data_IF_685559173560
#
_entry.id   IF_685559173560
#
_cell.length_a   1.000
_cell.length_b   1.000
_cell.length_c   1.000
_cell.angle_alpha   90.00
_cell.angle_beta   90.00
_cell.angle_gamma   90.00
#
_symmetry.space_group_name_H-M   'P 1'
#
loop_
_entity.id
_entity.type
_entity.pdbx_description
1 polymer ?
#
# COMPACT_ATOMS: atom_id res chain seq x y z
N UNK A 1 -59.82 -32.89 8.69
CA UNK A 1 -58.86 -31.54 8.14
C UNK A 1 -57.81 -32.56 8.17
N UNK A 2 -56.69 -32.37 7.16
CA UNK A 2 -56.69 -31.31 5.78
C UNK A 2 -56.33 -32.16 5.14
N UNK A 3 -56.53 -32.29 3.52
CA UNK A 3 -55.52 -32.92 2.41
C UNK A 3 -55.18 -31.78 1.75
N UNK A 4 -53.82 -32.23 0.95
CA UNK A 4 -53.74 -31.70 -0.30
C UNK A 4 -53.56 -30.42 -1.10
N UNK A 5 -52.23 -30.05 -1.67
CA UNK A 5 -52.10 -29.51 -2.34
C UNK A 5 -52.58 -28.22 -3.42
N UNK A 6 -51.86 -26.89 -3.74
CA UNK A 6 -51.55 -26.42 -5.01
C UNK A 6 -51.01 -25.48 -5.20
N UNK A 7 -49.99 -25.64 -6.15
CA UNK A 7 -49.54 -24.89 -7.23
C UNK A 7 -50.47 -23.45 -7.74
N UNK A 8 -49.79 -22.48 -7.64
CA UNK A 8 -50.07 -21.26 -8.56
C UNK A 8 -48.94 -19.94 -8.97
N UNK A 9 -48.85 -19.99 -9.93
CA UNK A 9 -47.91 -18.92 -10.74
C UNK A 9 -48.77 -17.23 -10.47
N UNK A 10 -48.34 -16.45 -11.04
CA UNK A 10 -48.32 -14.56 -11.22
C UNK A 10 -47.92 -13.86 -10.89
N UNK A 11 -47.22 -12.61 -10.89
CA UNK A 11 -47.12 -12.27 -12.52
C UNK A 11 -45.78 -10.94 -12.20
N UNK A 12 -45.13 -10.63 -13.10
CA UNK A 12 -44.55 -9.53 -13.40
C UNK A 12 -45.51 -8.25 -13.71
N UNK A 13 -45.09 -6.90 -13.22
CA UNK A 13 -44.95 -5.88 -13.82
C UNK A 13 -44.35 -5.30 -14.83
N UNK A 14 -44.71 -5.24 -16.04
CA UNK A 14 -44.25 -4.31 -17.30
C UNK A 14 -44.36 -3.05 -17.11
N UNK A 15 -43.72 -2.35 -17.19
CA UNK A 15 -44.37 -0.50 -17.71
C UNK A 15 -42.96 0.00 -18.42
N UNK A 16 -43.67 0.54 -19.57
CA UNK A 16 -43.76 0.95 -20.81
C UNK A 16 -42.93 2.13 -20.85
N UNK A 17 -41.76 2.28 -21.67
CA UNK A 17 -41.82 3.56 -22.75
C UNK A 17 -42.10 5.31 -21.92
N UNK A 18 -41.32 6.45 -21.89
CA UNK A 18 -41.53 7.56 -22.81
C UNK A 18 -40.16 7.75 -23.44
N UNK A 19 -39.88 7.89 -24.75
CA UNK A 19 -39.12 8.38 -25.51
C UNK A 19 -39.29 10.24 -25.19
N UNK A 20 -38.01 10.58 -25.43
CA UNK A 20 -37.66 11.92 -25.98
C UNK A 20 -36.28 12.07 -26.43
N UNK A 21 -36.93 11.82 -28.09
CA UNK A 21 -35.57 11.96 -29.15
C UNK A 21 -35.22 13.21 -29.23
N UNK A 22 -33.52 13.49 -29.21
CA UNK A 22 -33.04 14.26 -30.39
C UNK A 22 -32.31 15.84 -29.89
N UNK A 23 -31.57 16.28 -29.98
CA UNK A 23 -31.00 16.85 -31.43
C UNK A 23 -29.70 16.96 -31.13
N UNK A 24 -28.54 16.41 -31.89
CA UNK A 24 -27.72 16.69 -32.89
C UNK A 24 -27.16 18.21 -33.23
N UNK A 25 -26.31 18.87 -32.63
CA UNK A 25 -25.52 19.90 -33.52
C UNK A 25 -23.59 19.86 -33.67
N UNK A 26 -23.11 19.01 -34.46
CA UNK A 26 -21.94 19.40 -34.66
C UNK A 26 -21.86 20.65 -35.58
N UNK A 27 -21.38 21.98 -35.87
CA UNK A 27 -20.73 23.13 -36.48
C UNK A 27 -19.29 23.12 -36.39
N UNK A 28 -18.62 23.09 -37.45
CA UNK A 28 -17.09 23.39 -37.99
C UNK A 28 -17.79 24.85 -38.52
N UNK A 29 -16.79 25.57 -38.28
CA UNK A 29 -15.96 26.33 -39.70
C UNK A 29 -14.69 27.79 -39.23
N UNK A 30 -13.56 27.47 -39.39
CA UNK A 30 -12.73 28.31 -39.35
C UNK A 30 -12.85 29.54 -39.62
N UNK A 31 -11.81 30.32 -39.27
CA UNK A 31 -11.07 31.63 -39.55
C UNK A 31 -11.11 33.31 -38.49
N UNK A 32 -10.27 33.20 -38.29
CA UNK A 32 -9.67 34.56 -38.18
C UNK A 32 -7.99 34.83 -38.09
N UNK A 33 -7.50 35.53 -38.94
CA UNK A 33 -6.57 35.59 -39.05
C UNK A 33 -5.68 37.00 -38.62
N UNK A 34 -4.49 37.05 -37.95
CA UNK A 34 -3.75 38.70 -38.34
C UNK A 34 -4.54 39.76 -37.51
N UNK A 35 -2.96 39.71 -37.54
CA UNK A 35 -2.89 41.56 -37.27
C UNK A 35 -2.75 42.40 -35.99
N UNK A 36 -1.65 42.94 -35.45
CA UNK A 36 -0.51 42.96 -35.55
C UNK A 36 0.09 43.99 -34.28
N UNK A 37 1.32 44.21 -34.16
CA UNK A 37 2.69 45.43 -33.47
C UNK A 37 2.15 45.51 -31.99
N UNK A 38 3.22 44.96 -31.40
CA UNK A 38 4.69 45.88 -31.24
C UNK A 38 4.32 47.14 -30.56
N UNK A 39 4.65 47.11 -29.13
CA UNK A 39 5.26 47.80 -27.89
C UNK A 39 6.27 47.78 -26.79
N UNK A 40 7.22 48.20 -26.88
CA UNK A 40 8.48 48.46 -26.56
C UNK A 40 8.49 49.79 -26.37
N UNK A 41 8.56 49.49 -24.22
CA UNK A 41 8.60 51.16 -24.02
C UNK A 41 9.07 50.56 -22.13
N UNK A 42 10.43 50.43 -21.85
CA UNK A 42 11.27 50.98 -21.64
C UNK A 42 11.23 52.28 -20.36
N UNK A 43 11.66 52.02 -19.32
CA UNK A 43 12.15 53.02 -18.45
C UNK A 43 11.72 52.57 -17.13
N UNK A 44 12.62 52.56 -15.96
CA UNK A 44 13.80 53.45 -15.56
C UNK A 44 14.51 52.98 -14.42
N UNK A 45 15.66 52.35 -13.57
CA UNK A 45 16.32 52.21 -12.87
C UNK A 45 16.55 53.39 -11.86
N UNK A 46 16.79 53.69 -11.27
CA UNK A 46 16.59 54.99 -10.07
C UNK A 46 17.79 54.43 -8.93
N UNK A 47 18.70 54.62 -9.16
CA UNK A 47 19.84 54.45 -7.94
C UNK A 47 20.54 56.06 -7.82
N UNK A 48 20.82 56.13 -6.58
CA UNK A 48 21.33 57.09 -6.01
C UNK A 48 21.25 57.33 -4.87
N UNK A 49 21.47 57.70 -3.59
CA UNK A 49 23.45 57.76 -3.12
C UNK A 49 23.08 58.52 -1.70
N UNK A 50 23.82 57.90 -0.47
CA UNK A 50 24.30 58.68 0.35
C UNK A 50 23.31 58.86 1.74
N UNK A 51 23.96 58.88 2.67
CA UNK A 51 25.10 59.14 3.90
C UNK A 51 24.74 59.41 5.20
N UNK A 52 25.47 59.31 6.16
CA UNK A 52 25.27 59.88 7.29
C UNK A 52 25.40 59.10 8.67
N UNK A 53 26.60 59.14 9.65
CA UNK A 53 26.63 58.48 10.48
C UNK A 53 26.24 58.95 12.11
N UNK A 54 25.32 58.41 12.83
CA UNK A 54 25.15 58.97 14.06
C UNK A 54 24.97 57.91 15.23
N UNK A 55 25.61 57.92 16.30
CA UNK A 55 25.34 57.37 17.34
C UNK A 55 23.44 57.39 18.01
N UNK A 56 22.78 56.41 18.79
CA UNK A 56 22.16 56.54 19.90
C UNK A 56 22.27 54.40 20.15
N UNK A 57 22.55 54.65 21.10
CA UNK A 57 22.10 53.27 22.52
C UNK A 57 20.57 53.58 22.86
N UNK A 58 19.51 52.27 22.32
CA UNK A 58 18.78 51.86 23.20
C UNK A 58 18.30 50.64 23.42
N UNK A 59 18.06 49.24 23.56
CA UNK A 59 17.14 49.04 24.36
C UNK A 59 16.29 47.90 23.10
N UNK A 60 16.93 46.28 22.98
CA UNK A 60 15.99 45.29 23.15
C UNK A 60 14.53 45.34 22.75
N UNK A 61 14.63 44.86 21.43
CA UNK A 61 12.92 44.15 21.66
C UNK A 61 13.37 43.17 20.36
N UNK A 62 13.51 41.48 20.83
CA UNK A 62 13.69 40.31 19.55
C UNK A 62 12.41 40.42 18.38
N UNK A 63 12.78 40.80 17.74
CA UNK A 63 12.39 41.31 16.50
C UNK A 63 12.01 39.31 15.75
N UNK A 64 11.35 38.57 16.26
CA UNK A 64 10.75 37.65 15.40
C UNK A 64 10.79 37.87 14.20
N UNK A 65 11.85 37.76 13.24
CA UNK A 65 12.06 37.52 11.62
C UNK A 65 10.09 36.95 11.27
N UNK A 66 9.80 37.56 10.25
CA UNK A 66 8.04 36.97 10.11
C UNK A 66 8.61 35.57 9.02
N UNK A 67 7.72 34.08 9.45
CA UNK A 67 8.37 33.59 9.30
C UNK A 67 7.78 33.74 7.54
N UNK A 68 9.09 33.83 6.42
CA UNK A 68 8.61 33.42 5.32
C UNK A 68 7.66 32.57 4.53
N UNK A 69 6.68 33.11 4.26
CA UNK A 69 5.39 32.35 3.95
C UNK A 69 6.01 31.42 2.59
N UNK A 70 5.90 30.00 2.96
CA UNK A 70 6.89 28.82 2.37
C UNK A 70 5.76 28.44 1.12
N UNK A 71 5.92 28.19 0.01
CA UNK A 71 4.89 28.42 -0.79
C UNK A 71 3.96 27.18 -0.51
N UNK A 72 2.83 26.70 -0.82
CA UNK A 72 1.87 25.78 -0.78
C UNK A 72 2.47 24.50 -1.25
N UNK A 73 2.64 23.21 -1.20
CA UNK A 73 3.55 21.91 -1.62
C UNK A 73 2.46 20.74 -1.33
N UNK A 74 2.49 20.21 -2.86
CA UNK A 74 1.88 18.53 -2.97
C UNK A 74 3.08 17.63 -2.95
N UNK A 75 3.00 16.50 -2.04
CA UNK A 75 3.41 15.05 -1.96
C UNK A 75 3.13 13.98 -3.10
N UNK A 76 3.61 13.93 -3.81
CA UNK A 76 2.82 12.32 -4.10
C UNK A 76 3.39 11.10 -3.39
N UNK A 77 2.76 10.62 -2.73
CA UNK A 77 2.32 9.04 -2.02
C UNK A 77 2.20 8.22 -3.16
N UNK A 78 3.18 7.16 -3.03
CA UNK A 78 2.78 5.87 -4.09
C UNK A 78 2.87 4.66 -3.11
N UNK A 79 2.29 3.80 -2.75
CA UNK A 79 1.74 2.81 -2.10
C UNK A 79 0.94 1.71 -2.43
N UNK A 80 1.27 0.62 -1.78
CA UNK A 80 0.19 -0.40 -2.16
C UNK A 80 -1.27 -0.49 -1.86
N UNK A 81 -1.81 -1.57 -1.93
CA UNK A 81 -3.26 -1.34 -2.16
C UNK A 81 -3.61 -1.48 -0.76
N UNK A 82 -3.65 -2.03 -0.06
CA UNK A 82 -3.99 -2.31 1.51
C UNK A 82 -3.72 -1.28 2.22
N UNK A 83 -2.36 -0.35 2.18
CA UNK A 83 -2.51 0.97 3.08
C UNK A 83 -3.38 1.99 2.99
N UNK A 84 -4.40 2.06 2.27
CA UNK A 84 -5.21 3.10 1.71
C UNK A 84 -6.01 3.69 2.74
N UNK A 85 -7.00 3.01 3.69
CA UNK A 85 -7.59 2.71 4.89
C UNK A 85 -6.73 3.88 6.05
N UNK A 86 -5.43 2.93 6.30
CA UNK A 86 -4.77 4.66 6.92
C UNK A 86 -4.27 5.66 6.47
N UNK A 87 -3.75 5.54 5.70
CA UNK A 87 -3.20 6.88 4.87
C UNK A 87 -4.84 7.63 4.58
N UNK A 88 -5.80 7.40 4.61
CA UNK A 88 -6.98 8.28 4.83
C UNK A 88 -7.04 8.63 5.68
N UNK A 89 -6.84 8.08 6.91
CA UNK A 89 -6.57 8.53 8.23
C UNK A 89 -5.02 9.76 8.59
N UNK A 90 -4.55 9.17 8.22
CA UNK A 90 -2.98 9.29 8.58
C UNK A 90 -2.87 11.56 7.80
N UNK A 91 -2.97 11.25 6.52
CA UNK A 91 -2.27 12.49 5.85
C UNK A 91 -3.64 13.21 6.58
N UNK A 92 -4.48 13.59 6.75
CA UNK A 92 -5.38 15.03 7.10
C UNK A 92 -4.38 15.02 8.75
N UNK A 93 -4.47 14.61 9.32
CA UNK A 93 -3.62 14.40 10.58
C UNK A 93 -1.94 15.45 10.65
N UNK A 94 -1.46 14.49 9.44
CA UNK A 94 -0.27 15.04 9.37
C UNK A 94 0.11 16.82 8.74
N UNK A 95 -1.41 17.12 7.70
CA UNK A 95 -1.42 18.17 7.27
C UNK A 95 -2.00 19.03 7.97
N UNK A 96 -2.65 19.05 9.28
CA UNK A 96 -3.01 19.97 10.29
C UNK A 96 -1.94 20.12 11.18
N UNK A 97 -1.33 19.21 11.44
CA UNK A 97 0.02 19.34 12.31
C UNK A 97 0.74 20.50 11.58
N UNK A 98 1.05 19.94 10.08
CA UNK A 98 2.43 20.82 9.57
C UNK A 98 2.24 22.18 9.39
N UNK A 99 0.33 22.61 8.95
CA UNK A 99 0.19 23.96 9.01
C UNK A 99 0.16 24.54 10.03
N UNK A 100 0.26 23.91 11.23
CA UNK A 100 0.07 24.58 12.45
C UNK A 100 1.98 25.06 12.83
N UNK A 101 2.67 24.01 12.70
CA UNK A 101 3.97 24.19 13.34
C UNK A 101 5.05 25.20 11.89
N UNK A 102 4.19 25.11 11.18
CA UNK A 102 5.21 25.69 9.63
C UNK A 102 4.26 26.83 8.94
N UNK A 103 2.96 26.69 9.26
CA UNK A 103 2.24 27.75 8.33
C UNK A 103 1.97 27.73 6.88
N UNK A 104 2.37 26.46 6.01
CA UNK A 104 2.51 26.45 5.06
C UNK A 104 1.77 25.27 4.88
N UNK A 105 0.41 25.38 3.66
CA UNK A 105 -0.08 24.48 3.00
C UNK A 105 0.12 23.17 2.62
N UNK A 106 -0.10 21.63 2.96
CA UNK A 106 0.47 20.61 2.19
C UNK A 106 -0.48 19.66 1.62
N UNK A 107 -0.81 19.12 0.36
CA UNK A 107 -1.78 18.80 -0.38
C UNK A 107 -1.07 17.54 -0.96
N UNK A 108 -1.72 15.78 -0.95
CA UNK A 108 -0.99 14.92 -1.26
C UNK A 108 -2.03 14.34 -3.08
N UNK A 109 -1.30 14.08 -3.58
CA UNK A 109 -1.75 12.93 -4.67
C UNK A 109 -1.24 11.47 -4.12
N UNK A 110 -2.04 10.60 -4.60
CA UNK A 110 -1.90 9.17 -4.04
C UNK A 110 -2.56 7.94 -5.15
N UNK A 111 -1.44 7.20 -4.94
CA UNK A 111 -1.59 6.37 -5.88
C UNK A 111 -1.52 4.98 -5.06
N UNK A 112 -2.62 3.63 -5.47
CA UNK A 112 -2.36 2.66 -4.83
C UNK A 112 -2.95 1.31 -5.74
N UNK A 113 -2.00 -0.10 -5.86
CA UNK A 113 -2.11 -0.64 -6.54
C UNK A 113 -1.01 -2.01 -5.82
N UNK A 114 -0.87 -3.24 -6.49
CA UNK A 114 0.24 -4.39 -6.19
C UNK A 114 1.46 -3.58 -5.90
N UNK A 115 2.36 -3.63 -4.94
CA UNK A 115 3.58 -3.16 -4.91
C UNK A 115 4.65 -3.21 -5.79
N UNK A 116 4.60 -4.53 -6.62
CA UNK A 116 5.53 -4.26 -8.13
C UNK A 116 5.20 -3.95 -9.22
N UNK A 117 3.71 -3.33 -9.05
CA UNK A 117 3.04 -3.12 -10.26
C UNK A 117 3.84 -1.29 -9.68
N UNK A 118 3.86 -0.90 -8.37
CA UNK A 118 3.86 0.61 -8.20
C UNK A 118 5.23 0.92 -8.18
N UNK A 119 6.40 -0.48 -7.93
CA UNK A 119 7.44 0.48 -7.85
C UNK A 119 7.72 0.19 -9.44
N UNK A 120 7.50 -0.67 -10.90
CA UNK A 120 7.65 -0.34 -11.94
C UNK A 120 6.78 0.83 -12.27
N UNK A 121 5.77 1.27 -12.08
CA UNK A 121 4.88 2.48 -11.87
C UNK A 121 6.24 4.24 -11.75
N UNK A 122 6.92 3.61 -11.20
CA UNK A 122 7.75 4.84 -10.17
C UNK A 122 8.67 4.66 -11.26
N UNK A 123 9.91 3.66 -11.23
CA UNK A 123 10.57 3.54 -12.55
C UNK A 123 10.23 4.16 -13.76
N UNK A 124 9.25 3.94 -14.60
CA UNK A 124 8.98 4.44 -15.55
C UNK A 124 8.51 5.81 -15.65
N UNK A 125 8.60 6.54 -14.61
CA UNK A 125 8.20 8.03 -14.56
C UNK A 125 7.18 8.54 -14.22
N UNK A 126 6.43 7.74 -12.92
CA UNK A 126 5.55 8.24 -11.90
C UNK A 126 6.10 9.17 -11.07
N UNK A 127 6.13 10.37 -10.42
CA UNK A 127 6.77 10.76 -9.62
C UNK A 127 6.79 11.00 -8.69
N UNK A 128 6.48 9.91 -7.63
CA UNK A 128 6.83 9.67 -6.01
C UNK A 128 7.09 10.53 -5.30
N UNK A 129 7.06 11.34 -4.26
CA UNK A 129 7.75 11.93 -3.40
C UNK A 129 8.58 11.06 -2.02
N UNK A 130 7.07 9.93 -2.13
CA UNK A 130 7.22 8.87 -0.94
C UNK A 130 6.83 7.53 -1.79
N UNK A 131 7.37 7.00 -0.84
CA UNK A 131 6.94 5.49 -1.55
C UNK A 131 6.55 4.19 -0.05
N UNK A 132 5.69 3.92 -0.45
CA UNK A 132 5.57 2.50 1.06
C UNK A 132 4.94 1.75 0.45
N UNK A 133 6.27 0.77 0.29
CA UNK A 133 5.82 -0.71 -0.47
C UNK A 133 5.62 -1.78 -0.08
N UNK A 134 4.98 -2.92 -0.02
CA UNK A 134 4.84 -4.12 0.60
C UNK A 134 5.73 -4.68 0.98
N UNK A 135 6.91 -4.97 0.65
CA UNK A 135 8.46 -5.35 0.76
C UNK A 135 9.63 -4.82 0.44
N UNK A 136 10.58 -4.64 1.22
CA UNK A 136 11.97 -4.11 0.76
C UNK A 136 12.52 -4.12 -0.62
N UNK A 137 11.90 -5.91 -1.32
CA UNK A 137 13.00 -5.93 -2.75
C UNK A 137 12.01 -5.08 -3.81
N UNK A 138 10.66 -4.85 -3.48
CA UNK A 138 10.13 -3.65 -4.66
C UNK A 138 10.83 -1.74 -4.49
N UNK A 139 11.14 -1.13 -2.92
CA UNK A 139 11.70 -0.71 -2.85
C UNK A 139 13.20 -0.84 -3.48
N UNK A 140 13.93 -1.69 -3.25
CA UNK A 140 15.22 -2.15 -4.00
C UNK A 140 15.29 -1.66 -5.41
N UNK A 141 14.16 -2.22 -6.17
CA UNK A 141 13.80 -1.95 -7.38
C UNK A 141 13.92 -0.39 -8.31
N UNK A 142 13.66 0.28 -7.26
CA UNK A 142 13.38 1.76 -7.37
C UNK A 142 14.87 2.43 -7.02
N UNK A 143 15.57 2.13 -5.90
CA UNK A 143 16.40 2.63 -5.67
C UNK A 143 17.87 1.57 -7.06
N UNK A 144 18.09 0.55 -7.21
CA UNK A 144 18.62 0.47 -8.35
C UNK A 144 18.24 0.93 -9.80
N UNK A 145 17.17 1.37 -9.71
CA UNK A 145 17.01 2.40 -11.17
C UNK A 145 17.44 4.15 -11.03
N UNK A 146 17.99 4.42 -10.11
CA UNK A 146 18.80 5.48 -9.44
C UNK A 146 17.64 6.73 -8.90
N UNK A 147 16.53 5.90 -8.70
CA UNK A 147 15.53 7.16 -8.07
C UNK A 147 15.66 7.63 -6.61
N UNK A 148 16.36 6.00 -6.28
CA UNK A 148 16.47 6.40 -4.48
C UNK A 148 18.00 6.36 -4.38
N UNK A 149 18.75 6.75 -3.15
CA UNK A 149 19.65 6.59 -2.88
C UNK A 149 20.04 5.14 -2.09
N UNK A 150 21.40 4.95 -2.11
CA UNK A 150 21.89 3.42 -1.72
C UNK A 150 21.85 3.71 0.17
N UNK A 151 21.03 2.93 1.15
CA UNK A 151 21.08 3.13 2.56
C UNK A 151 19.89 3.62 2.81
N UNK A 152 18.89 3.43 1.98
CA UNK A 152 17.45 4.35 2.12
C UNK A 152 16.84 3.34 3.47
N UNK A 153 17.37 2.11 3.72
CA UNK A 153 16.59 1.26 5.16
C UNK A 153 17.41 1.96 6.57
N UNK A 154 18.55 2.85 6.16
CA UNK A 154 18.75 3.89 7.42
C UNK A 154 18.38 4.84 7.50
N UNK A 155 17.29 5.17 6.97
CA UNK A 155 17.25 6.79 6.82
C UNK A 155 15.72 7.09 7.83
N UNK A 156 15.25 6.02 7.98
CA UNK A 156 13.88 6.11 8.98
C UNK A 156 13.92 5.13 10.18
N UNK A 157 13.59 5.10 10.95
CA UNK A 157 13.61 4.12 12.34
C UNK A 157 12.98 2.56 12.06
N UNK A 158 13.87 1.84 12.48
CA UNK A 158 13.60 0.46 12.17
C UNK A 158 13.47 -0.15 10.73
N UNK A 159 14.45 0.04 10.45
CA UNK A 159 14.96 -0.49 9.22
C UNK A 159 14.16 0.31 8.13
N UNK A 160 13.63 1.41 8.26
CA UNK A 160 12.86 1.67 7.39
C UNK A 160 11.22 0.79 7.72
N UNK A 161 11.07 0.24 7.79
CA UNK A 161 9.80 -0.44 8.05
C UNK A 161 8.41 0.47 9.14
N UNK A 162 7.70 0.61 8.58
CA UNK A 162 6.63 1.82 9.65
C UNK A 162 5.82 0.95 9.86
N UNK A 163 4.79 0.15 9.20
CA UNK A 163 4.49 -1.02 9.39
C UNK A 163 4.33 -2.02 9.58
N UNK A 164 3.91 -3.16 10.31
CA UNK A 164 3.71 -4.77 10.50
C UNK A 164 2.33 -5.64 9.85
N UNK A 165 2.81 -6.81 9.43
CA UNK A 165 1.53 -7.69 9.29
C UNK A 165 2.03 -9.41 9.43
N UNK A 166 1.04 -10.24 9.38
CA UNK A 166 1.41 -11.40 9.18
C UNK A 166 0.44 -12.31 8.29
N UNK A 167 1.05 -13.32 7.56
CA UNK A 167 -0.64 -14.10 6.66
C UNK A 167 -1.33 -14.42 7.06
N UNK A 168 -2.70 -14.58 7.27
CA UNK A 168 -3.65 -14.73 7.63
C UNK A 168 -4.66 -15.88 6.48
N UNK A 169 -4.74 -16.70 7.28
CA UNK A 169 -5.80 -17.76 6.55
C UNK A 169 -7.14 -17.67 6.68
N UNK A 170 -8.12 -17.48 5.59
CA UNK A 170 -9.34 -17.06 5.55
C UNK A 170 -10.08 -18.10 4.97
N UNK A 171 -11.24 -17.78 5.96
CA UNK A 171 -12.03 -19.56 5.37
C UNK A 171 -13.52 -18.83 5.51
N UNK A 172 -14.77 -20.04 4.89
CA UNK A 172 -16.07 -19.63 4.55
C UNK A 172 -16.38 -20.13 5.65
N UNK A 173 -17.72 -19.30 5.90
CA UNK A 173 -18.07 -19.40 7.89
C UNK A 173 -18.59 -20.92 7.76
N UNK A 174 -18.50 -21.26 9.12
CA UNK A 174 -18.36 -22.47 9.65
C UNK A 174 -16.90 -23.70 9.41
N UNK A 175 -16.27 -22.91 8.13
CA UNK A 175 -15.17 -23.72 7.86
C UNK A 175 -15.39 -25.00 7.59
N UNK A 176 -15.71 -25.02 6.58
CA UNK A 176 -16.58 -26.65 5.98
C UNK A 176 -15.49 -27.62 5.25
N UNK A 177 -14.23 -26.86 5.02
CA UNK A 177 -12.97 -27.82 4.94
C UNK A 177 -12.18 -28.44 5.94
N UNK A 178 -12.29 -27.96 6.95
CA UNK A 178 -11.37 -27.93 8.18
C UNK A 178 -9.90 -27.69 8.21
N UNK A 179 -10.04 -26.08 7.46
CA UNK A 179 -8.85 -25.76 7.81
C UNK A 179 -8.37 -25.19 8.77
N UNK A 180 -7.13 -25.08 9.51
CA UNK A 180 -6.39 -24.52 10.45
C UNK A 180 -5.09 -24.78 10.32
N UNK A 181 -4.25 -25.17 9.85
CA UNK A 181 -2.58 -24.88 9.43
C UNK A 181 -2.34 -24.45 8.00
N UNK A 182 -1.33 -24.67 7.36
CA UNK A 182 -1.04 -24.47 5.98
C UNK A 182 -0.61 -25.77 5.06
N UNK A 183 -0.55 -26.26 5.88
CA UNK A 183 -0.80 -28.47 5.56
C UNK A 183 -1.37 -28.41 4.72
N UNK A 184 -3.33 -27.97 5.58
CA UNK A 184 -4.59 -27.80 5.14
C UNK A 184 -5.10 -27.41 3.72
N UNK A 185 -4.42 -26.19 3.64
CA UNK A 185 -4.64 -25.66 1.97
C UNK A 185 -3.81 -26.61 0.75
N UNK A 186 -3.38 -27.57 0.94
CA UNK A 186 -2.65 -28.77 -0.10
C UNK A 186 -3.22 -29.85 -0.04
N UNK A 187 -4.61 -30.00 0.61
CA UNK A 187 -5.59 -30.67 0.71
C UNK A 187 -5.84 -30.80 -0.55
N UNK A 188 -6.37 -32.25 -1.05
CA UNK A 188 -7.56 -32.43 -2.37
C UNK A 188 -8.24 -31.67 -2.06
N UNK A 189 -8.86 -30.99 -3.36
CA UNK A 189 -10.59 -31.09 -3.31
C UNK A 189 -11.00 -29.20 -2.40
N UNK A 190 -9.65 -28.81 -1.83
CA UNK A 190 -9.50 -27.80 -1.26
C UNK A 190 -9.01 -26.10 -2.39
N UNK A 191 -9.82 -25.19 -2.74
CA UNK A 191 -9.09 -24.25 -3.49
C UNK A 191 -8.75 -23.51 -2.90
N UNK A 192 -8.00 -22.66 -2.85
CA UNK A 192 -7.20 -21.32 -2.30
C UNK A 192 -6.96 -20.24 -3.29
N UNK A 193 -7.22 -19.05 -2.68
CA UNK A 193 -7.45 -18.24 -3.79
C UNK A 193 -5.77 -17.35 -2.64
N UNK A 194 -4.90 -16.63 -3.61
CA UNK A 194 -4.10 -16.20 -3.30
C UNK A 194 -3.74 -15.16 -4.42
N UNK A 195 -2.94 -13.92 -4.27
CA UNK A 195 -2.38 -13.32 -5.28
C UNK A 195 -1.32 -13.72 -6.32
N UNK A 196 -1.15 -12.86 -6.94
CA UNK A 196 0.39 -13.28 -8.15
C UNK A 196 1.63 -13.05 -7.73
N UNK A 197 2.28 -13.68 -6.90
CA UNK A 197 3.76 -13.08 -6.63
C UNK A 197 4.78 -12.38 -7.58
N UNK A 198 4.32 -12.22 -9.17
CA UNK A 198 4.86 -11.59 -10.27
C UNK A 198 4.26 -10.24 -9.78
N UNK A 199 3.57 -9.74 -9.32
CA UNK A 199 2.67 -8.37 -9.45
C UNK A 199 2.30 -7.91 -7.81
N UNK A 200 2.50 -8.64 -7.03
CA UNK A 200 1.74 -8.44 -5.43
C UNK A 200 2.82 -8.70 -4.89
N UNK A 201 3.76 -7.90 -4.27
CA UNK A 201 3.93 -8.26 -2.81
C UNK A 201 3.44 -9.37 -1.61
N UNK A 202 2.67 -8.98 -1.38
CA UNK A 202 1.66 -9.67 -0.24
C UNK A 202 1.42 -11.26 -0.84
N UNK A 203 1.50 -11.71 -2.14
CA UNK A 203 1.81 -13.09 -2.88
C UNK A 203 3.19 -13.32 -2.44
N UNK A 204 4.25 -12.35 -2.36
CA UNK A 204 5.18 -13.13 -2.46
C UNK A 204 5.69 -13.05 -0.43
N UNK A 205 4.96 -12.54 0.68
CA UNK A 205 4.89 -13.04 1.60
C UNK A 205 3.92 -14.31 1.66
N UNK A 206 2.92 -14.81 1.33
CA UNK A 206 2.08 -15.61 1.13
C UNK A 206 2.59 -17.12 0.50
N UNK A 207 3.57 -16.73 -0.19
CA UNK A 207 4.16 -17.73 -0.35
C UNK A 207 5.38 -18.36 0.30
N UNK A 208 6.24 -17.29 1.07
CA UNK A 208 7.03 -17.40 1.65
C UNK A 208 6.72 -17.55 3.27
N UNK A 209 5.52 -17.47 3.46
CA UNK A 209 4.75 -18.17 4.99
C UNK A 209 5.12 -19.65 4.57
N UNK A 210 4.11 -20.27 3.62
CA UNK A 210 4.09 -21.37 3.22
C UNK A 210 5.25 -21.91 3.28
N UNK A 211 6.24 -21.81 2.04
CA UNK A 211 7.41 -22.46 2.40
C UNK A 211 8.10 -22.34 4.07
N UNK A 212 8.41 -21.02 4.85
CA UNK A 212 8.78 -20.96 6.28
C UNK A 212 7.65 -22.26 7.34
N UNK A 213 6.67 -22.51 7.03
CA UNK A 213 6.00 -23.02 8.14
C UNK A 213 6.48 -24.56 7.92
N UNK A 214 7.29 -24.96 6.67
CA UNK A 214 8.00 -26.35 6.97
C UNK A 214 9.51 -26.13 7.10
N UNK A 215 10.22 -24.60 6.80
CA UNK A 215 11.43 -24.73 7.19
C UNK A 215 12.05 -24.36 8.52
N UNK A 216 11.08 -23.33 9.01
CA UNK A 216 11.48 -23.14 10.27
C UNK A 216 10.53 -23.66 10.95
N UNK A 217 10.00 -25.07 10.73
CA UNK A 217 9.69 -26.72 12.01
C UNK A 217 10.56 -27.77 11.51
N UNK A 218 11.93 -27.74 10.85
CA UNK A 218 12.91 -28.24 10.91
C UNK A 218 12.68 -29.30 9.93
N UNK A 219 11.66 -29.30 8.74
CA UNK A 219 11.40 -29.45 7.45
C UNK A 219 12.39 -29.46 6.30
N UNK A 220 12.62 -29.92 5.64
CA UNK A 220 13.65 -29.76 4.16
C UNK A 220 13.53 -29.00 3.52
N UNK A 221 13.95 -28.24 2.32
CA UNK A 221 13.47 -27.29 0.93
C UNK A 221 12.47 -28.17 0.21
N UNK A 222 12.53 -29.72 0.19
CA UNK A 222 12.12 -30.60 -0.73
C UNK A 222 10.59 -30.76 -0.18
N UNK A 223 10.79 -30.83 0.82
CA UNK A 223 9.11 -30.73 1.39
C UNK A 223 8.51 -29.80 1.27
N UNK A 224 9.42 -28.07 1.79
CA UNK A 224 8.53 -26.85 1.69
C UNK A 224 8.18 -26.76 0.31
N UNK A 225 9.18 -26.99 -0.73
CA UNK A 225 9.08 -27.09 -2.28
C UNK A 225 7.74 -27.65 -2.45
N UNK A 226 7.34 -28.96 -2.26
CA UNK A 226 6.68 -29.69 -2.65
C UNK A 226 5.00 -29.29 -1.73
N UNK A 227 5.08 -28.72 -0.34
CA UNK A 227 3.56 -27.91 0.08
C UNK A 227 3.72 -26.35 -0.61
N UNK A 228 4.47 -25.78 -1.24
CA UNK A 228 4.19 -24.45 -1.47
C UNK A 228 3.72 -24.45 -2.76
N UNK A 229 4.31 -25.75 -3.70
CA UNK A 229 3.97 -26.45 -4.95
C UNK A 229 2.16 -26.63 -5.18
N UNK A 230 1.74 -27.24 -3.64
CA UNK A 230 0.77 -28.63 -3.56
C UNK A 230 -0.49 -26.93 -3.44
N UNK A 231 -0.48 -26.11 -2.54
CA UNK A 231 -1.19 -24.82 -2.23
C UNK A 231 -1.16 -23.85 -3.64
N UNK A 232 -0.07 -23.66 -4.43
CA UNK A 232 -0.15 -22.72 -5.65
C UNK A 232 -0.92 -23.05 -6.48
N UNK A 233 -0.91 -24.69 -7.05
CA UNK A 233 -1.48 -25.70 -7.33
C UNK A 233 -3.24 -25.45 -7.30
N UNK A 234 -3.40 -25.41 -6.00
CA UNK A 234 -5.12 -25.26 -5.36
C UNK A 234 -5.72 -24.29 -5.61
N UNK A 235 -4.81 -23.13 -6.21
CA UNK A 235 -5.22 -21.96 -6.85
C UNK A 235 -5.48 -21.72 -8.18
N UNK A 236 -6.98 -21.47 -8.53
CA UNK A 236 -7.60 -21.78 -9.84
C UNK A 236 -7.36 -20.45 -10.45
N UNK A 237 -7.07 -19.70 -9.94
CA UNK A 237 -6.74 -17.90 -10.35
C UNK A 237 -6.38 -17.12 -9.34
N UNK A 238 -4.95 -16.81 -9.68
CA UNK A 238 -3.79 -15.90 -9.69
C UNK A 238 -4.45 -14.02 -9.74
N UNK A 239 -5.14 -13.37 -8.98
CA UNK A 239 -5.48 -12.20 -8.92
C UNK A 239 -4.27 -11.18 -8.56
N UNK A 240 -4.22 -9.85 -9.54
CA UNK A 240 -3.43 -9.25 -9.10
C UNK A 240 -2.56 -9.00 -8.38
N UNK A 241 -3.32 -8.35 -7.30
CA UNK A 241 -3.14 -7.65 -5.75
C UNK A 241 -3.92 -8.52 -4.91
N UNK A 242 -3.62 -7.86 -3.18
CA UNK A 242 -4.40 -8.25 -2.42
C UNK A 242 -5.64 -8.41 -2.37
N UNK A 243 -5.88 -7.03 -2.81
CA UNK A 243 -7.15 -6.60 -2.96
C UNK A 243 -8.41 -7.07 -3.72
N UNK A 244 -7.70 -7.55 -5.15
CA UNK A 244 -8.23 -7.87 -6.25
C UNK A 244 -8.48 -9.89 -5.67
N UNK A 245 -7.69 -10.23 -5.05
CA UNK A 245 -7.96 -11.35 -4.33
C UNK A 245 -9.24 -11.72 -3.13
N UNK A 246 -8.86 -10.48 -2.59
CA UNK A 246 -10.41 -10.34 -1.57
C UNK A 246 -11.59 -10.20 -2.31
N UNK A 247 -11.44 -9.37 -3.10
CA UNK A 247 -12.81 -9.00 -3.77
C UNK A 247 -13.29 -11.07 -4.34
N UNK A 248 -12.34 -11.54 -5.74
CA UNK A 248 -12.49 -12.93 -5.53
C UNK A 248 -12.67 -13.98 -4.78
N UNK A 249 -12.49 -13.64 -3.42
CA UNK A 249 -13.08 -14.55 -2.75
C UNK A 249 -14.33 -14.23 -2.07
N UNK A 250 -14.52 -12.89 -1.81
CA UNK A 250 -16.11 -12.44 -0.89
C UNK A 250 -16.69 -11.99 -2.19
N UNK A 251 -16.45 -11.03 -3.02
CA UNK A 251 -17.24 -10.69 -3.84
C UNK A 251 -18.33 -11.76 -4.85
N UNK A 252 -16.99 -12.63 -5.43
CA UNK A 252 -17.00 -13.49 -6.65
C UNK A 252 -17.44 -14.87 -6.20
N UNK A 253 -17.18 -15.50 -4.82
CA UNK A 253 -17.86 -16.42 -3.78
C UNK A 253 -16.64 -17.51 -4.51
N UNK A 254 -15.27 -16.97 -5.10
CA UNK A 254 -14.33 -18.35 -5.28
C UNK A 254 -13.72 -19.02 -4.28
N UNK A 255 -13.11 -20.19 -4.09
CA UNK A 255 -12.24 -20.76 -4.09
C UNK A 255 -12.52 -20.65 -2.26
N UNK A 256 -12.39 -21.95 -1.38
CA UNK A 256 -12.32 -22.49 0.49
C UNK A 256 -11.99 -21.44 1.32
N UNK A 257 -10.31 -21.39 1.08
CA UNK A 257 -9.66 -20.40 1.40
C UNK A 257 -9.05 -19.11 0.99
N UNK A 258 -8.71 -18.24 1.60
CA UNK A 258 -7.18 -16.96 1.11
C UNK A 258 -6.78 -16.68 1.75
N UNK A 259 -5.45 -17.25 1.20
CA UNK A 259 -4.55 -16.41 2.35
C UNK A 259 -4.04 -14.73 1.55
N UNK A 260 -4.49 -13.97 2.78
CA UNK A 260 -4.16 -12.49 2.42
C UNK A 260 -3.23 -12.08 3.82
N UNK A 261 -2.99 -10.98 3.72
CA UNK A 261 -2.70 -10.14 4.93
C UNK A 261 -3.68 -9.78 6.44
N UNK A 262 -3.38 -10.32 7.53
CA UNK A 262 -4.14 -10.03 8.57
C UNK A 262 -4.84 -8.84 8.74
N UNK A 263 -4.20 -7.53 8.25
CA UNK A 263 -4.64 -6.13 8.05
C UNK A 263 -5.81 -6.32 7.80
N UNK A 264 -6.49 -6.84 6.57
CA UNK A 264 -7.10 -6.89 5.65
C UNK A 264 -8.45 -7.02 5.92
N UNK A 265 -8.22 -8.22 7.14
CA UNK A 265 -9.25 -9.05 7.89
C UNK A 265 -9.87 -8.23 8.80
N UNK A 266 -9.11 -7.59 9.74
CA UNK A 266 -9.50 -7.03 11.11
C UNK A 266 -10.28 -5.47 9.98
N UNK A 267 -9.83 -4.69 9.48
CA UNK A 267 -10.30 -3.99 8.57
C UNK A 267 -11.84 -4.19 7.21
N UNK A 268 -12.02 -5.48 7.38
CA UNK A 268 -12.67 -6.45 7.11
C UNK A 268 -14.03 -6.33 7.74
N UNK A 269 -13.88 -6.78 8.94
CA UNK A 269 -14.59 -6.79 10.39
C UNK A 269 -15.14 -5.52 10.88
N UNK A 270 -14.03 -4.48 11.16
CA UNK A 270 -14.20 -3.18 11.57
C UNK A 270 -15.68 -2.07 10.47
N UNK A 271 -15.17 -3.04 9.26
CA UNK A 271 -16.91 -2.82 8.49
C UNK A 271 -18.16 -3.29 8.69
N UNK A 272 -17.82 -4.17 9.77
CA UNK A 272 -19.31 -5.13 9.59
C UNK A 272 -19.11 -6.09 8.75
N UNK A 273 -18.14 -6.63 8.87
CA UNK A 273 -18.05 -8.43 8.16
C UNK A 273 -17.27 -9.09 8.75
N UNK A 274 -17.94 -9.73 9.40
CA UNK A 274 -17.48 -10.69 10.34
C UNK A 274 -16.45 -11.92 9.46
N UNK A 275 -15.51 -12.04 9.34
CA UNK A 275 -15.00 -12.52 8.32
C UNK A 275 -14.01 -13.82 9.54
N UNK A 276 -14.15 -14.90 9.53
CA UNK A 276 -13.60 -16.18 10.18
C UNK A 276 -12.20 -16.13 9.29
N UNK A 277 -11.31 -15.78 10.11
CA UNK A 277 -9.53 -15.95 9.84
C UNK A 277 -8.72 -16.63 10.93
N UNK A 278 -7.62 -17.44 10.57
CA UNK A 278 -6.64 -17.95 11.32
C UNK A 278 -5.37 -17.41 10.94
N UNK A 279 -4.98 -17.11 12.24
CA UNK A 279 -3.42 -17.07 12.31
C UNK A 279 -2.27 -17.63 12.74
N UNK A 280 -1.69 -18.32 11.40
CA UNK A 280 -0.82 -19.98 11.94
C UNK A 280 0.14 -19.16 12.85
N UNK A 281 0.38 -20.63 13.72
CA UNK A 281 1.58 -20.28 14.85
C UNK A 281 3.21 -20.20 14.17
N UNK A 282 3.25 -20.95 13.06
CA UNK A 282 4.36 -20.36 11.95
C UNK A 282 4.16 -19.31 11.04
N UNK A 283 4.42 -18.43 10.94
CA UNK A 283 4.64 -17.35 10.26
C UNK A 283 5.15 -16.67 9.75
N UNK A 284 5.45 -15.48 9.15
CA UNK A 284 6.55 -14.37 9.02
C UNK A 284 6.05 -12.97 8.80
N UNK A 285 6.75 -12.10 9.25
CA UNK A 285 6.82 -11.20 10.00
C UNK A 285 6.87 -10.08 8.18
N UNK A 286 5.83 -9.24 7.71
CA UNK A 286 5.31 -8.84 7.19
C UNK A 286 5.88 -6.98 7.39
N UNK A 287 6.91 -7.48 6.76
CA UNK A 287 7.64 -5.56 7.11
C UNK A 287 7.14 -5.11 6.29
N UNK A 288 6.88 -3.69 5.90
CA UNK A 288 6.23 -2.99 5.68
C UNK A 288 7.45 -1.75 5.43
N UNK A 289 7.97 -1.19 3.92
CA UNK A 289 9.13 -0.30 3.96
C UNK A 289 8.38 0.92 3.53
N UNK A 290 9.13 2.23 3.68
CA UNK A 290 8.66 3.57 3.88
C UNK A 290 9.96 4.05 3.00
N UNK A 291 9.82 5.26 2.16
CA UNK A 291 11.42 5.75 1.45
C UNK A 291 10.69 7.12 0.83
N UNK A 292 11.91 7.74 1.29
CA UNK A 292 11.88 8.93 0.54
C UNK A 292 12.69 8.73 -0.94
N UNK A 293 11.54 9.65 -2.01
CA UNK A 293 12.33 9.62 -3.61
C UNK A 293 13.30 10.63 -4.05
N UNK A 294 14.14 10.18 -3.60
CA UNK A 294 15.91 11.44 -3.61
C UNK A 294 15.46 12.11 -4.60
N UNK A 295 15.33 11.33 -6.13
CA UNK A 295 15.85 12.46 -7.44
C UNK A 295 14.25 13.44 -7.40
N UNK A 296 13.03 12.35 -6.66
CA UNK A 296 11.72 13.48 -7.23
C UNK A 296 11.54 14.71 -6.32
N UNK A 297 12.17 14.15 -4.88
CA UNK A 297 11.87 15.39 -4.25
C UNK A 297 12.90 16.42 -4.04
N UNK A 298 14.00 16.08 -4.68
CA UNK A 298 15.04 17.09 -5.36
C UNK A 298 14.44 18.17 -6.07
N UNK A 299 13.89 17.38 -7.11
CA UNK A 299 13.25 17.79 -8.34
C UNK A 299 12.23 19.00 -8.03
N UNK A 300 11.03 18.66 -6.88
CA UNK A 300 9.85 19.42 -6.61
C UNK A 300 10.33 20.00 -5.42
N UNK A 301 11.14 20.07 -4.53
CA UNK A 301 11.53 20.81 -3.76
C UNK A 301 10.45 20.80 -2.56
N UNK A 302 10.53 18.99 -2.36
CA UNK A 302 9.45 18.83 -1.36
C UNK A 302 9.95 17.87 -0.15
N UNK A 303 11.40 17.88 -0.37
CA UNK A 303 12.37 16.89 0.58
C UNK A 303 11.85 16.87 1.89
N UNK A 304 12.20 18.33 2.76
CA UNK A 304 11.69 19.43 4.13
C UNK A 304 10.48 18.16 4.49
N UNK A 305 9.33 18.32 3.68
CA UNK A 305 7.76 17.82 4.01
C UNK A 305 7.69 16.64 3.74
N UNK A 306 8.31 16.22 2.71
CA UNK A 306 8.22 14.15 2.59
C UNK A 306 8.74 13.73 3.37
N UNK A 307 10.24 13.75 4.24
CA UNK A 307 10.62 13.29 5.27
C UNK A 307 10.40 13.74 6.59
N UNK A 308 9.68 15.31 6.50
CA UNK A 308 8.65 14.97 7.76
C UNK A 308 7.55 13.98 8.01
N UNK A 309 6.86 13.80 6.83
CA UNK A 309 5.41 13.11 6.71
C UNK A 309 5.88 11.76 6.95
N UNK A 310 7.42 10.92 6.18
CA UNK A 310 7.89 10.02 6.74
C UNK A 310 7.67 9.61 8.28
N UNK A 311 8.50 10.46 9.00
CA UNK A 311 8.97 10.63 10.59
C UNK A 311 7.42 10.87 10.84
N UNK A 312 6.81 11.19 10.58
CA UNK A 312 5.26 11.81 11.17
C UNK A 312 4.58 10.43 11.59
N UNK A 313 4.85 9.71 10.65
CA UNK A 313 4.03 8.13 10.51
C UNK A 313 4.83 7.07 11.28
N UNK A 314 6.07 7.22 12.05
CA UNK A 314 6.46 6.73 13.48
C UNK A 314 6.01 7.86 14.92
N UNK A 315 5.40 8.27 14.90
CA UNK A 315 4.26 8.99 16.16
C UNK A 315 3.39 8.05 16.50
N UNK A 316 3.08 7.65 17.82
CA UNK A 316 2.20 7.23 18.36
C UNK A 316 0.68 7.57 17.42
N UNK A 317 0.14 8.75 17.40
CA UNK A 317 -1.03 8.90 16.57
C UNK A 317 -1.11 8.60 15.32
N UNK A 318 0.12 8.40 14.63
CA UNK A 318 -0.45 7.32 12.91
C UNK A 318 0.24 5.93 13.61
N UNK A 319 0.82 5.43 14.48
CA UNK A 319 0.48 4.46 14.28
C UNK A 319 -0.52 3.80 15.12
N UNK A 320 -1.26 4.32 15.57
CA UNK A 320 -2.75 3.77 16.32
C UNK A 320 -3.57 3.89 14.56
N UNK A 321 -3.80 5.21 13.97
CA UNK A 321 -4.39 4.89 12.99
C UNK A 321 -3.95 3.59 12.12
N UNK A 322 -2.48 2.97 11.86
CA UNK A 322 -2.09 2.08 11.73
C UNK A 322 -2.67 0.95 12.37
N UNK A 323 -2.61 0.94 13.29
CA UNK A 323 -3.12 -0.22 14.48
C UNK A 323 -4.69 -0.81 13.99
N UNK A 324 -5.66 0.66 13.79
CA UNK A 324 -7.24 0.77 13.18
C UNK A 324 -7.21 0.06 11.78
N UNK A 325 -6.64 0.27 11.00
CA UNK A 325 -6.61 -0.04 9.80
C UNK A 325 -6.00 -1.90 9.45
N UNK A 326 -5.44 -2.09 10.86
CA UNK A 326 -5.53 -3.22 11.34
C UNK A 326 -3.80 -4.36 11.19
N UNK A 327 -2.75 -2.62 10.71
CA UNK A 327 -1.67 -3.49 11.14
C UNK A 327 -1.14 -3.34 12.31
N UNK A 328 -0.34 -4.38 12.16
CA UNK A 328 0.76 -4.40 13.65
C UNK A 328 1.49 -3.35 13.79
N UNK A 329 1.60 -2.12 14.88
CA UNK A 329 2.09 -1.12 14.81
C UNK A 329 3.39 -1.42 15.76
N UNK A 330 4.48 -0.62 15.02
CA UNK A 330 5.80 -0.68 15.39
C UNK A 330 6.29 0.10 16.42
N UNK A 331 5.15 1.27 16.73
CA UNK A 331 5.01 1.68 18.51
C UNK A 331 5.11 0.97 19.38
N UNK A 332 5.81 0.66 20.58
CA UNK A 332 5.97 0.11 21.53
C UNK A 332 4.17 -0.02 22.40
N UNK A 333 4.33 1.56 22.56
CA UNK A 333 3.16 2.00 23.39
C UNK A 333 1.63 1.21 22.88
N UNK A 334 1.52 1.64 21.30
CA UNK A 334 0.58 1.49 20.61
C UNK A 334 0.33 0.40 20.60
N UNK A 335 1.68 -0.73 20.69
CA UNK A 335 1.53 -2.50 20.37
C UNK A 335 0.80 -2.88 21.28
N UNK A 336 1.06 -2.67 22.73
CA UNK A 336 0.21 -2.63 23.99
C UNK A 336 -0.91 -2.53 23.76
N UNK A 337 -1.19 -1.07 23.51
CA UNK A 337 -2.53 -0.84 23.71
C UNK A 337 -3.43 -1.74 22.82
N UNK A 338 -3.11 -2.35 21.57
CA UNK A 338 -3.82 -2.80 21.05
C UNK A 338 -3.04 -4.59 20.29
N UNK A 339 -2.56 -5.03 21.59
CA UNK A 339 -2.37 -6.45 22.02
C UNK A 339 -3.42 -7.64 21.97
N UNK A 340 -4.55 -7.26 22.31
CA UNK A 340 -5.55 -8.10 22.70
C UNK A 340 -6.19 -8.31 21.06
N UNK A 341 -5.98 -6.90 20.42
CA UNK A 341 -6.59 -7.59 18.82
C UNK A 341 -5.93 -8.42 17.68
N UNK A 342 -4.41 -8.31 18.39
CA UNK A 342 -3.84 -9.32 17.38
C UNK A 342 -3.15 -10.57 17.89
N UNK A 343 -3.43 -11.65 17.39
CA UNK A 343 -3.00 -13.02 17.64
C UNK A 343 -1.68 -13.01 17.93
N UNK A 344 -1.84 -13.75 18.91
CA UNK A 344 0.18 -14.27 19.14
C UNK A 344 0.36 -15.19 18.23
N UNK A 345 1.38 -14.96 17.73
CA UNK A 345 2.33 -15.89 16.57
C UNK A 345 3.78 -16.75 17.72
N UNK A 346 3.43 -17.99 17.58
CA UNK A 346 4.14 -18.81 18.15
C UNK A 346 5.95 -18.37 17.93
N UNK A 347 6.00 -19.03 16.23
CA UNK A 347 7.32 -18.90 15.47
C UNK A 347 7.10 -17.99 13.97
N UNK A 348 7.34 -16.33 14.71
CA UNK A 348 7.74 -15.73 13.74
C UNK A 348 9.09 -15.26 13.39
N UNK A 349 9.12 -15.43 11.95
CA UNK A 349 10.44 -15.59 11.23
C UNK A 349 10.48 -13.95 10.18
N UNK A 350 11.63 -13.63 9.60
CA UNK A 350 11.62 -13.05 8.94
C UNK A 350 12.34 -13.06 7.72
N UNK A 351 12.53 -12.42 6.83
CA UNK A 351 13.23 -12.56 5.39
C UNK A 351 14.41 -12.99 5.66
N UNK A 352 14.84 -12.33 6.49
CA UNK A 352 16.49 -12.55 6.79
C UNK A 352 16.69 -14.58 7.51
N UNK A 353 15.70 -15.11 8.12
CA UNK A 353 16.14 -16.35 8.22
C UNK A 353 15.88 -17.07 7.56
N UNK A 354 15.08 -16.18 6.28
CA UNK A 354 15.54 -16.90 4.82
C UNK A 354 16.79 -16.97 4.05
N UNK A 355 18.05 -15.94 4.03
CA UNK A 355 19.19 -15.63 3.85
C UNK A 355 19.12 -14.35 3.03
N UNK A 356 17.91 -13.36 3.47
CA UNK A 356 17.29 -12.34 2.70
C UNK A 356 17.14 -11.94 1.43
N UNK A 357 16.43 -10.84 1.10
CA UNK A 357 15.92 -10.35 0.14
C UNK A 357 16.49 -11.20 -1.11
N UNK A 358 17.76 -10.60 -1.20
CA UNK A 358 18.63 -11.01 -2.94
C UNK A 358 18.42 -12.42 -2.92
N UNK A 359 18.49 -13.31 -1.88
CA UNK A 359 18.63 -14.70 -1.80
C UNK A 359 17.26 -15.37 -2.25
N UNK A 360 16.18 -14.46 -1.41
CA UNK A 360 14.77 -14.74 -2.01
C UNK A 360 14.25 -14.46 -3.31
N UNK A 361 14.37 -13.48 -3.84
CA UNK A 361 14.37 -12.59 -4.72
C UNK A 361 14.90 -14.04 -6.17
N UNK A 362 16.21 -14.19 -6.17
CA UNK A 362 16.86 -15.29 -7.12
C UNK A 362 16.15 -16.21 -7.00
N UNK A 363 15.77 -17.21 -5.88
CA UNK A 363 15.48 -18.35 -5.58
C UNK A 363 14.06 -19.08 -6.05
N UNK A 364 13.17 -17.42 -6.05
CA UNK A 364 11.68 -18.03 -5.64
C UNK A 364 11.43 -17.00 -6.84
N UNK A 365 11.21 -15.80 -6.91
CA UNK A 365 10.40 -14.89 -8.02
C UNK A 365 11.35 -14.55 -9.27
N UNK A 366 12.65 -15.02 -9.18
CA UNK A 366 13.08 -14.04 -10.73
C UNK A 366 12.58 -15.35 -11.70
N UNK A 367 12.94 -14.74 -13.65
CA UNK A 367 11.92 -15.00 -14.13
C UNK A 367 13.01 -16.74 -14.63
N UNK A 368 11.96 -17.81 -14.69
CA UNK A 368 12.62 -18.64 -14.78
C UNK A 368 12.89 -19.27 -13.07
N UNK A 369 12.52 -18.39 -12.66
CA UNK A 369 13.31 -19.24 -10.91
C UNK A 369 11.93 -20.19 -10.31
N UNK A 370 12.21 -20.84 -9.30
CA UNK A 370 11.27 -21.93 -8.62
C UNK A 370 9.49 -21.32 -8.97
N UNK A 371 9.13 -20.44 -8.67
CA UNK A 371 7.38 -19.83 -9.03
C UNK A 371 6.78 -20.16 -10.06
N UNK A 372 7.92 -20.09 -11.50
CA UNK A 372 7.63 -20.05 -12.53
C UNK A 372 7.79 -21.35 -13.00
N UNK A 373 8.57 -22.56 -12.40
CA UNK A 373 8.60 -23.45 -12.66
C UNK A 373 7.36 -24.50 -12.68
N UNK A 374 6.82 -23.96 -10.93
CA UNK A 374 5.44 -24.09 -10.60
C UNK A 374 4.09 -24.28 -11.61
N UNK A 375 4.28 -23.53 -11.94
CA UNK A 375 3.15 -22.66 -12.93
C UNK A 375 3.68 -23.16 -14.53
N UNK A 376 4.96 -23.30 -14.82
CA UNK A 376 5.10 -24.32 -15.95
C UNK A 376 5.08 -25.58 -16.04
N UNK A 377 3.88 -26.29 -15.15
CA UNK A 377 4.22 -27.98 -14.60
C UNK A 377 2.55 -27.62 -14.68
N UNK A 378 1.81 -26.64 -14.87
CA UNK A 378 0.24 -27.07 -14.45
C UNK A 378 -0.58 -27.25 -16.09
#
# INVERSE_FOLDING_TARGET
MHLWQKITQLKAPILRSQQLTSWLQVGSLKRFVSLFLVGVSLSVAIAACSGGNTNNTASSAGGASPAANKGDVELTLVSFAVTKAAHEKIIPQFVEQWKKEHNQNVSFKQSYAGSGTQARAVIDGLEADVLHLALALDTKKVEKAGLIQAGWEKEAPNDAIVSKSVAAIVTREGNPKGIKTWEDLAKPGVKVITANPKTSGGARWNFLAVWGSVTKTGGDEKKALDLTTKVIKNAPVLPKDAREATDAFFKQGQGDALINYENEMILAKQNGKDVPYIVPDVNISIDNPIAVVDKNVDKHGTREVAEAFVKYLYTPEAQREFAKAGFRPIDPTVAKEVEKDFPQVKTLFTVQDLGGWDTVQKQFFDDGAAFDKIQAKG
#
